data_IF_133413828168
#
_entry.id   IF_133413828168
#
_cell.length_a   1.000
_cell.length_b   1.000
_cell.length_c   1.000
_cell.angle_alpha   90.00
_cell.angle_beta   90.00
_cell.angle_gamma   90.00
#
_symmetry.space_group_name_H-M   'P 1'
#
loop_
_entity.id
_entity.type
_entity.pdbx_description
1 polymer ?
#
# COMPACT_ATOMS: atom_id res chain seq x y z
N UNK A 1 -5.52 -9.21 7.56
CA UNK A 1 -5.03 -9.43 8.55
C UNK A 1 -3.52 -10.19 8.53
N UNK A 2 -3.70 -11.54 7.39
CA UNK A 2 -2.55 -12.25 7.94
C UNK A 2 -1.09 -11.35 7.29
N UNK A 3 -1.09 -11.27 5.75
CA UNK A 3 -0.44 -10.48 5.25
C UNK A 3 0.30 -9.09 5.77
N UNK A 4 -0.32 -8.20 6.42
CA UNK A 4 -0.12 -7.40 7.23
C UNK A 4 0.72 -7.53 8.94
N UNK A 5 0.71 -8.57 8.87
CA UNK A 5 1.75 -9.44 9.91
C UNK A 5 2.74 -9.75 9.35
N UNK A 6 2.70 -10.61 8.25
CA UNK A 6 3.95 -10.96 7.36
C UNK A 6 5.01 -9.92 6.99
N UNK A 7 4.49 -8.76 6.57
CA UNK A 7 4.96 -7.65 6.28
C UNK A 7 5.66 -6.72 7.07
N UNK A 8 5.38 -6.41 8.29
CA UNK A 8 5.86 -6.35 9.79
C UNK A 8 7.01 -6.65 10.18
N UNK A 9 7.48 -7.80 9.66
CA UNK A 9 8.39 -8.24 9.58
C UNK A 9 9.48 -7.99 8.48
N UNK A 10 10.87 -7.69 8.75
CA UNK A 10 11.87 -7.70 7.76
C UNK A 10 12.26 -8.55 6.44
N UNK A 11 12.07 -9.77 7.43
CA UNK A 11 11.89 -11.29 6.46
C UNK A 11 11.19 -10.96 5.90
N UNK A 12 9.65 -11.28 6.08
CA UNK A 12 8.46 -11.27 5.33
C UNK A 12 8.07 -10.00 4.15
N UNK A 13 8.52 -9.20 4.51
CA UNK A 13 8.78 -7.92 3.67
C UNK A 13 9.52 -8.76 1.85
N UNK A 14 10.38 -8.93 2.46
CA UNK A 14 11.38 -9.76 1.11
C UNK A 14 10.81 -11.08 0.57
N UNK A 15 9.96 -11.91 1.24
CA UNK A 15 9.02 -12.87 0.85
C UNK A 15 8.36 -12.32 0.05
N UNK A 16 7.27 -11.23 0.48
CA UNK A 16 6.30 -11.17 0.12
C UNK A 16 6.44 -10.15 -1.57
N UNK A 17 7.89 -9.37 -1.61
CA UNK A 17 8.20 -8.95 -3.19
C UNK A 17 8.52 -10.27 -3.50
N UNK A 18 9.60 -11.11 -3.47
CA UNK A 18 9.96 -12.45 -3.88
C UNK A 18 8.43 -13.20 -4.22
N UNK A 19 7.55 -12.88 -3.67
CA UNK A 19 6.20 -13.56 -4.30
C UNK A 19 5.65 -12.93 -5.62
N UNK A 20 5.96 -12.05 -5.91
CA UNK A 20 5.54 -11.16 -6.83
C UNK A 20 4.25 -10.80 -6.15
N UNK A 21 4.07 -10.29 -4.84
CA UNK A 21 2.84 -9.64 -4.23
C UNK A 21 2.45 -8.09 -4.92
N UNK A 22 3.38 -7.49 -5.68
CA UNK A 22 2.77 -5.89 -5.98
C UNK A 22 1.47 -6.09 -7.03
N UNK A 23 1.26 -6.41 -8.37
CA UNK A 23 -0.02 -6.70 -8.71
C UNK A 23 -1.09 -7.09 -8.04
N UNK A 24 -0.90 -7.98 -7.05
CA UNK A 24 -2.33 -8.00 -6.12
C UNK A 24 -2.32 -6.94 -5.42
N UNK A 25 -1.64 -6.32 -4.60
CA UNK A 25 -1.85 -4.89 -4.14
C UNK A 25 -2.85 -3.82 -4.91
N UNK A 26 -2.19 -3.63 -6.21
CA UNK A 26 -2.63 -2.91 -7.39
C UNK A 26 -3.84 -3.28 -7.53
N UNK A 27 -4.31 -4.16 -8.09
CA UNK A 27 -5.60 -5.23 -8.42
C UNK A 27 -6.53 -4.42 -6.89
N UNK A 28 -6.18 -4.74 -5.54
CA UNK A 28 -6.85 -4.77 -4.57
C UNK A 28 -7.09 -3.14 -4.07
N UNK A 29 -6.50 -2.44 -5.02
CA UNK A 29 -6.56 -1.18 -4.80
C UNK A 29 -7.85 -0.77 -6.18
N UNK A 30 -7.85 -1.35 -7.18
CA UNK A 30 -8.21 -0.75 -8.12
C UNK A 30 -9.75 -1.33 -8.23
N UNK A 31 -9.82 -2.40 -7.65
CA UNK A 31 -11.43 -3.06 -7.49
C UNK A 31 -12.21 -2.61 -6.76
N UNK A 32 -12.22 -1.71 -6.29
CA UNK A 32 -12.75 -1.41 -4.75
C UNK A 32 -13.92 -0.24 -4.90
N UNK A 33 -15.23 -0.29 -4.57
CA UNK A 33 -15.81 0.94 -4.32
C UNK A 33 -15.99 0.87 -3.07
N UNK A 34 -15.68 2.23 -2.67
CA UNK A 34 -14.96 3.15 -1.46
C UNK A 34 -16.31 3.12 -0.72
N UNK A 35 -17.57 2.70 -1.15
CA UNK A 35 -18.55 3.27 -0.63
C UNK A 35 -18.96 2.30 0.48
N UNK A 36 -18.62 1.14 0.91
CA UNK A 36 -19.27 0.11 2.49
C UNK A 36 -18.14 0.85 2.96
N UNK A 37 -18.14 0.55 3.79
CA UNK A 37 -17.30 0.36 5.68
C UNK A 37 -16.04 -0.79 5.31
N UNK A 38 -17.01 -1.83 5.20
CA UNK A 38 -15.71 -2.89 4.80
C UNK A 38 -14.38 -2.94 3.56
N UNK A 39 -14.97 -2.34 2.51
CA UNK A 39 -14.04 -1.84 1.50
C UNK A 39 -13.01 -1.19 1.84
N UNK A 40 -13.65 0.33 2.65
CA UNK A 40 -12.75 0.94 3.25
C UNK A 40 -11.35 0.81 4.50
N UNK A 41 -11.84 -0.60 4.82
CA UNK A 41 -11.27 -0.91 6.05
C UNK A 41 -10.01 -1.99 5.29
N UNK A 42 -10.68 -2.39 4.43
CA UNK A 42 -9.75 -2.85 3.20
C UNK A 42 -8.74 -2.53 2.86
N UNK A 43 -8.73 -1.50 2.01
CA UNK A 43 -8.03 -0.41 1.37
C UNK A 43 -7.25 -0.11 2.52
N UNK A 44 -7.47 0.27 3.35
CA UNK A 44 -6.91 0.85 4.72
C UNK A 44 -6.00 0.03 4.82
N UNK A 45 -6.32 -1.71 5.34
CA UNK A 45 -5.20 -2.52 5.04
C UNK A 45 -4.64 -3.34 4.01
N UNK A 46 -4.62 -2.56 2.88
CA UNK A 46 -3.70 -2.64 1.86
C UNK A 46 -2.66 -1.68 1.94
N UNK A 47 -3.58 -0.29 2.27
CA UNK A 47 -2.40 0.95 2.42
C UNK A 47 -1.19 1.00 3.12
N UNK A 48 -1.55 -0.03 4.50
CA UNK A 48 -0.73 0.04 5.73
C UNK A 48 0.13 -1.18 5.14
N UNK A 49 -0.25 -2.19 4.82
CA UNK A 49 0.81 -3.10 3.69
C UNK A 49 1.91 -2.46 2.81
N UNK A 50 1.55 -1.45 2.11
CA UNK A 50 2.16 -0.03 1.33
C UNK A 50 3.07 0.40 1.67
N UNK A 51 2.81 0.85 3.28
CA UNK A 51 3.70 1.86 4.28
C UNK A 51 4.80 1.03 4.58
N UNK A 52 4.14 0.08 5.26
CA UNK A 52 5.77 -1.23 5.51
C UNK A 52 6.48 -1.52 4.96
N UNK A 53 5.90 -1.96 3.89
CA UNK A 53 6.83 -2.23 2.84
C UNK A 53 7.91 -1.44 2.25
N UNK A 54 7.17 0.36 2.28
CA UNK A 54 8.41 1.42 2.08
C UNK A 54 9.02 1.82 2.81
N UNK A 55 9.19 0.99 3.98
CA UNK A 55 10.71 1.28 5.31
C UNK A 55 11.68 0.40 4.94
N UNK A 56 11.80 -0.41 4.04
CA UNK A 56 12.64 -1.07 3.16
C UNK A 56 13.28 -0.28 2.07
N UNK A 57 14.22 0.45 1.55
CA UNK A 57 14.36 0.78 0.54
C UNK A 57 14.48 0.13 -0.55
N UNK A 58 15.11 -1.09 -0.76
CA UNK A 58 15.35 -2.09 -1.92
C UNK A 58 13.68 -2.56 -1.65
N UNK A 59 12.84 -2.38 -1.13
CA UNK A 59 11.32 -3.07 -1.44
C UNK A 59 10.36 -1.45 -1.87
N UNK A 60 10.67 -0.47 -1.08
CA UNK A 60 10.40 1.21 -1.59
C UNK A 60 10.58 1.08 -3.15
N UNK A 61 12.12 0.87 -3.39
CA UNK A 61 12.50 1.03 -4.98
C UNK A 61 11.02 0.44 -5.94
N UNK A 62 11.12 -0.93 -5.47
CA UNK A 62 10.49 -2.12 -6.29
C UNK A 62 9.27 -1.56 -6.31
N UNK A 63 8.77 -0.73 -5.35
CA UNK A 63 7.11 -0.43 -5.05
C UNK A 63 7.22 0.81 -6.10
N UNK A 64 7.94 1.91 -5.94
CA UNK A 64 8.31 2.86 -6.62
C UNK A 64 8.20 2.70 -8.59
N UNK A 65 9.10 1.77 -8.68
CA UNK A 65 9.61 1.13 -9.85
C UNK A 65 7.71 0.34 -10.82
N UNK A 66 7.02 0.17 -9.71
CA UNK A 66 5.54 -0.39 -10.24
C UNK A 66 4.84 0.83 -10.89
N UNK A 67 4.65 0.57 -12.15
CA UNK A 67 3.51 0.94 -12.93
C UNK A 67 2.57 1.81 -12.16
N UNK A 68 1.93 2.79 -12.08
CA UNK A 68 0.45 2.78 -11.38
C UNK A 68 0.44 2.90 -10.13
N UNK A 69 1.30 2.16 -9.41
CA UNK A 69 1.23 3.22 -7.45
C UNK A 69 1.07 4.69 -7.54
N UNK A 70 1.98 4.95 -7.60
CA UNK A 70 1.58 6.47 -7.24
C UNK A 70 0.71 6.93 -7.87
N UNK A 71 0.48 6.99 -9.27
CA UNK A 71 -1.17 7.69 -9.12
C UNK A 71 -2.16 7.24 -8.82
N UNK A 72 -2.33 5.65 -8.29
CA UNK A 72 -3.56 5.20 -7.51
C UNK A 72 -3.20 5.57 -6.12
N UNK A 73 -2.33 6.03 -5.82
CA UNK A 73 -2.38 6.76 -4.17
C UNK A 73 -2.52 7.72 -4.25
N UNK A 74 -2.77 9.02 -5.19
CA UNK A 74 -2.97 10.38 -5.12
C UNK A 74 -4.82 10.38 -5.76
N UNK A 75 -4.89 9.12 -6.58
CA UNK A 75 -6.61 8.71 -7.09
C UNK A 75 -6.93 8.83 -5.59
N UNK A 76 -6.80 7.58 -4.51
CA UNK A 76 -7.43 7.46 -3.29
C UNK A 76 -7.16 8.35 -2.61
N UNK A 77 -6.37 9.22 -2.08
CA UNK A 77 -6.51 10.86 -1.62
C UNK A 77 -7.62 11.74 -1.88
N UNK A 78 -7.61 11.73 -2.71
CA UNK A 78 -9.06 12.78 -3.81
C UNK A 78 -10.01 11.99 -3.61
N UNK A 79 -9.94 10.31 -3.96
CA UNK A 79 -11.85 10.14 -3.41
C UNK A 79 -12.11 9.58 -2.50
N UNK A 80 -11.21 9.48 -1.50
CA UNK A 80 -11.17 8.85 0.19
C UNK A 80 -11.69 10.28 1.02
N UNK A 81 -12.47 10.24 1.79
CA UNK A 81 -12.46 11.36 2.87
C UNK A 81 -12.33 10.78 4.17
N UNK A 82 -11.22 9.83 4.43
CA UNK A 82 -11.06 9.14 5.94
C UNK A 82 -9.72 9.18 6.03
N UNK A 83 -9.83 10.37 7.13
CA UNK A 83 -8.34 10.80 7.86
C UNK A 83 -7.75 9.68 7.91
N UNK A 84 -7.95 8.48 8.57
CA UNK A 84 -7.02 7.11 8.78
C UNK A 84 -6.61 6.56 7.68
N UNK A 85 -7.47 6.68 6.27
CA UNK A 85 -7.22 6.02 4.99
C UNK A 85 -6.10 6.83 4.70
N UNK A 86 -6.02 8.69 4.66
CA UNK A 86 -5.40 9.83 4.30
C UNK A 86 -3.68 9.92 4.80
N UNK A 87 -4.29 9.57 5.70
CA UNK A 87 -2.86 9.76 6.92
C UNK A 87 -2.20 8.42 6.56
N UNK A 88 -2.38 7.22 6.55
CA UNK A 88 -1.28 6.11 6.12
C UNK A 88 -1.23 6.35 4.46
N UNK A 89 -1.51 6.98 3.60
CA UNK A 89 -1.57 7.12 2.42
C UNK A 89 -0.23 8.25 2.82
N UNK A 90 -0.16 9.30 2.63
CA UNK A 90 0.63 10.69 2.76
C UNK A 90 1.76 9.78 2.96
N UNK A 91 1.48 8.70 4.13
CA UNK A 91 3.11 8.04 5.13
C UNK A 91 3.71 7.80 4.22
N UNK A 92 2.70 6.68 3.29
CA UNK A 92 3.36 5.73 2.34
C UNK A 92 4.15 6.28 0.75
N UNK A 93 3.33 7.40 0.84
CA UNK A 93 4.14 8.62 -0.54
C UNK A 93 5.32 9.05 0.16
N UNK A 94 5.43 9.56 1.18
CA UNK A 94 6.34 10.35 1.79
C UNK A 94 7.56 9.27 1.63
N UNK A 95 6.94 8.10 2.14
CA UNK A 95 8.32 7.28 2.00
C UNK A 95 8.79 6.80 0.98
N UNK A 96 7.81 7.18 -0.20
CA UNK A 96 8.47 6.38 -1.51
C UNK A 96 8.86 7.25 -2.24
N UNK A 97 9.07 8.96 -1.85
CA UNK A 97 9.49 9.99 -2.12
C UNK A 97 10.90 10.83 -1.70
N UNK A 98 11.11 9.81 -0.12
CA UNK A 98 12.34 10.27 0.10
C UNK A 98 13.31 8.56 -0.18
N UNK A 99 13.17 8.28 -1.07
CA UNK A 99 13.71 7.31 -2.11
C UNK A 99 15.42 7.96 -2.62
#
# INVERSE_FOLDING_TARGET
>A
AAVQQLVATAPGRKAFIKADGLPLLLGLMSGGSYATHSAVQLLYVVLMVVWSLSYTPECAAKLAAAAGLLPKLVDILKNVQKEKVVRVTCAALRNLLAI
#
